data_IF_991341284554
#
_entry.id   IF_991341284554
#
_cell.length_a   1.000
_cell.length_b   1.000
_cell.length_c   1.000
_cell.angle_alpha   90.00
_cell.angle_beta   90.00
_cell.angle_gamma   90.00
#
_symmetry.space_group_name_H-M   'P 1'
#
loop_
_entity.id
_entity.type
_entity.pdbx_description
1 polymer ?
#
# COMPACT_ATOMS: atom_id res chain seq x y z
N UNK A 1 -13.45 -22.67 -0.77
CA UNK A 1 -13.00 -24.29 -1.05
C UNK A 1 -13.31 -24.42 -3.01
N UNK A 2 -14.50 -24.37 -3.22
CA UNK A 2 -14.66 -24.45 -5.00
C UNK A 2 -14.12 -23.41 -5.86
N UNK A 3 -14.72 -21.91 -5.18
CA UNK A 3 -14.09 -20.97 -6.07
C UNK A 3 -12.80 -20.82 -6.13
N UNK A 4 -11.83 -21.22 -5.31
CA UNK A 4 -10.58 -21.21 -5.21
C UNK A 4 -10.09 -22.14 -5.78
N UNK A 5 -10.00 -23.27 -5.93
CA UNK A 5 -9.55 -24.24 -6.35
C UNK A 5 -9.93 -24.18 -8.17
N UNK A 6 -10.74 -23.49 -8.49
CA UNK A 6 -11.49 -23.24 -9.87
C UNK A 6 -10.76 -21.94 -10.23
N UNK A 7 -10.14 -21.09 -10.10
CA UNK A 7 -9.14 -19.93 -9.76
C UNK A 7 -8.19 -20.48 -10.43
N UNK A 8 -7.46 -21.41 -9.44
CA UNK A 8 -6.17 -21.83 -9.50
C UNK A 8 -6.26 -22.61 -10.89
N UNK A 9 -6.79 -23.47 -10.70
CA UNK A 9 -6.87 -23.93 -11.92
C UNK A 9 -6.91 -23.62 -13.42
N UNK A 10 -7.71 -22.78 -13.49
CA UNK A 10 -7.89 -21.58 -14.71
C UNK A 10 -6.63 -20.97 -14.80
N UNK A 11 -5.82 -20.43 -13.47
CA UNK A 11 -4.58 -19.79 -14.07
C UNK A 11 -3.68 -20.48 -14.52
N UNK A 12 -3.84 -21.61 -14.32
CA UNK A 12 -2.48 -22.34 -14.60
C UNK A 12 -2.72 -23.18 -15.96
N UNK A 13 -3.80 -23.16 -16.46
CA UNK A 13 -4.66 -23.45 -17.28
C UNK A 13 -5.07 -25.08 -18.06
N UNK A 14 -5.47 -25.44 -16.84
CA UNK A 14 -6.23 -26.34 -16.70
C UNK A 14 -7.48 -26.68 -16.74
N UNK A 15 -8.25 -25.43 -16.63
CA UNK A 15 -10.06 -25.49 -16.90
C UNK A 15 -9.78 -24.01 -18.23
N UNK A 16 -10.58 -24.06 -18.48
CA UNK A 16 -11.04 -23.05 -19.61
C UNK A 16 -11.04 -21.56 -18.39
N UNK A 17 -10.58 -20.27 -18.68
CA UNK A 17 -10.70 -19.34 -18.06
C UNK A 17 -12.40 -18.97 -17.78
N UNK A 18 -13.13 -19.46 -18.94
CA UNK A 18 -14.36 -18.89 -19.37
C UNK A 18 -15.38 -19.61 -17.87
N UNK A 19 -15.01 -21.18 -17.63
CA UNK A 19 -15.32 -21.72 -16.76
C UNK A 19 -15.67 -21.10 -15.20
N UNK A 20 -14.34 -20.53 -15.09
CA UNK A 20 -13.80 -19.54 -13.62
C UNK A 20 -14.41 -18.29 -13.53
N UNK A 21 -14.93 -17.55 -15.06
CA UNK A 21 -15.99 -16.41 -14.70
C UNK A 21 -16.55 -16.03 -13.43
N UNK A 22 -17.37 -16.82 -13.20
CA UNK A 22 -18.66 -16.73 -11.99
C UNK A 22 -17.74 -16.85 -10.82
N UNK A 23 -16.40 -17.84 -10.36
CA UNK A 23 -15.52 -17.92 -9.37
C UNK A 23 -14.99 -16.34 -9.44
N UNK A 24 -14.25 -15.80 -10.07
CA UNK A 24 -13.79 -14.73 -10.46
C UNK A 24 -14.65 -13.74 -10.18
N UNK A 25 -15.74 -13.42 -10.57
CA UNK A 25 -17.00 -12.21 -10.27
C UNK A 25 -17.16 -12.68 -9.10
N UNK A 26 -17.19 -13.26 -8.27
CA UNK A 26 -17.95 -13.18 -6.83
C UNK A 26 -16.53 -13.22 -5.82
N UNK A 27 -15.44 -13.61 -6.11
CA UNK A 27 -14.60 -13.18 -5.57
C UNK A 27 -13.77 -11.50 -5.71
N UNK A 28 -14.34 -10.79 -7.10
CA UNK A 28 -13.77 -9.64 -7.08
C UNK A 28 -15.01 -8.76 -6.00
N UNK A 29 -15.87 -9.08 -6.34
CA UNK A 29 -16.69 -8.64 -5.63
C UNK A 29 -17.02 -8.62 -4.22
N UNK A 30 -16.22 -9.74 -3.59
CA UNK A 30 -16.07 -10.07 -2.12
C UNK A 30 -14.89 -9.30 -1.31
N UNK A 31 -13.78 -9.18 -2.49
CA UNK A 31 -12.48 -7.88 -2.24
C UNK A 31 -13.35 -6.55 -1.95
N UNK A 32 -13.99 -6.28 -3.07
CA UNK A 32 -14.78 -4.69 -3.14
C UNK A 32 -15.67 -4.49 -1.97
N UNK A 33 -16.54 -5.65 -1.13
CA UNK A 33 -17.14 -5.05 0.24
C UNK A 33 -15.86 -5.50 1.51
N UNK A 34 -15.05 -5.99 1.06
CA UNK A 34 -13.97 -6.24 2.05
C UNK A 34 -13.82 -7.59 2.79
N UNK A 35 -15.02 -8.60 2.19
CA UNK A 35 -15.23 -9.76 3.16
C UNK A 35 -14.17 -10.61 2.80
N UNK A 36 -13.11 -10.49 1.92
CA UNK A 36 -11.90 -11.46 1.85
C UNK A 36 -10.53 -9.94 1.33
N UNK A 37 -9.83 -10.32 1.96
CA UNK A 37 -8.43 -9.05 1.78
C UNK A 37 -7.10 -10.39 1.12
N UNK A 38 -6.29 -9.63 0.21
CA UNK A 38 -5.08 -9.89 -0.26
C UNK A 38 -3.84 -10.23 0.64
N UNK A 39 -3.91 -10.19 1.59
CA UNK A 39 -2.91 -10.40 2.83
C UNK A 39 -4.22 -9.62 4.13
N UNK A 40 -4.02 -10.50 5.65
CA UNK A 40 -4.68 -10.53 6.57
C UNK A 40 -3.44 -10.97 7.73
N UNK A 41 -3.39 -10.53 8.97
CA UNK A 41 -2.84 -10.45 10.08
C UNK A 41 -3.52 -11.49 11.15
N UNK A 42 -2.97 -12.65 11.09
CA UNK A 42 -3.65 -13.89 11.53
C UNK A 42 -2.26 -14.25 12.91
N UNK A 43 -2.61 -14.35 14.05
CA UNK A 43 -2.14 -14.94 15.42
C UNK A 43 -0.23 -13.85 15.13
N UNK A 44 -1.04 -12.43 14.51
CA UNK A 44 0.54 -11.62 14.70
C UNK A 44 1.18 -11.59 13.37
N UNK A 45 0.85 -12.53 12.55
CA UNK A 45 1.62 -13.16 11.01
C UNK A 45 0.66 -12.66 9.97
N UNK A 46 1.25 -11.52 8.95
CA UNK A 46 0.69 -11.23 7.88
C UNK A 46 0.38 -12.95 6.78
N UNK A 47 -0.53 -13.41 6.44
CA UNK A 47 -0.92 -13.91 5.22
C UNK A 47 -1.11 -13.37 4.52
N UNK A 48 -0.52 -14.13 3.30
CA UNK A 48 -0.80 -13.57 1.71
C UNK A 48 -1.47 -14.42 1.16
N UNK A 49 -2.75 -14.39 0.71
CA UNK A 49 -3.72 -15.45 -0.33
C UNK A 49 -3.45 -14.85 -2.00
N UNK A 50 -2.57 -15.50 -2.03
CA UNK A 50 -2.16 -15.54 -3.75
C UNK A 50 -3.28 -15.75 -4.17
N UNK A 51 -3.88 -16.74 -4.50
CA UNK A 51 -5.55 -17.00 -5.13
C UNK A 51 -6.29 -15.74 -5.46
N UNK A 52 -5.87 -14.79 -3.99
CA UNK A 52 -6.46 -13.67 -4.82
C UNK A 52 -6.45 -12.71 -5.88
N UNK A 53 -5.21 -12.97 -6.03
CA UNK A 53 -4.28 -12.10 -7.00
C UNK A 53 -4.64 -13.03 -8.16
N UNK A 54 -4.88 -14.06 -8.18
CA UNK A 54 -4.85 -14.82 -9.30
C UNK A 54 -6.37 -14.48 -10.24
N UNK A 55 -7.11 -14.66 -8.81
CA UNK A 55 -8.79 -14.19 -9.33
C UNK A 55 -8.42 -12.26 -10.21
N UNK A 56 -7.65 -11.84 -9.78
CA UNK A 56 -7.59 -9.94 -9.96
C UNK A 56 -7.31 -10.39 -11.49
N UNK A 57 -5.86 -10.66 -11.27
CA UNK A 57 -5.26 -11.59 -12.77
C UNK A 57 -5.94 -11.69 -14.33
N UNK A 58 -7.04 -12.88 -13.52
CA UNK A 58 -8.18 -13.61 -14.58
C UNK A 58 -9.14 -12.50 -14.61
N UNK A 59 -9.59 -11.58 -14.10
CA UNK A 59 -10.56 -10.51 -14.54
C UNK A 59 -10.32 -9.85 -15.35
N UNK A 60 -8.70 -9.52 -15.39
CA UNK A 60 -8.59 -8.26 -16.34
C UNK A 60 -8.58 -9.40 -17.85
N UNK A 61 -8.26 -10.31 -17.84
CA UNK A 61 -8.44 -11.50 -19.02
C UNK A 61 -9.61 -11.39 -19.65
N UNK A 62 -10.52 -11.72 -18.65
CA UNK A 62 -12.21 -12.35 -18.92
C UNK A 62 -13.10 -10.73 -18.89
N UNK A 63 -12.27 -9.58 -18.50
CA UNK A 63 -13.04 -8.33 -18.87
C UNK A 63 -13.01 -7.93 -20.18
N UNK A 64 -14.17 -7.00 -20.53
CA UNK A 64 -13.83 -6.11 -21.84
C UNK A 64 -14.08 -4.89 -21.75
N UNK A 65 -13.45 -4.31 -22.61
CA UNK A 65 -13.05 -3.04 -22.58
C UNK A 65 -14.35 -2.07 -23.17
N UNK A 66 -14.41 -1.23 -21.68
CA UNK A 66 -15.94 -0.54 -21.96
C UNK A 66 -15.70 0.85 -21.39
N UNK A 67 -16.69 1.83 -22.55
CA UNK A 67 -16.44 2.94 -21.79
C UNK A 67 -17.40 3.28 -20.65
N UNK A 68 -17.07 4.46 -19.57
CA UNK A 68 -17.15 4.49 -18.50
C UNK A 68 -17.56 5.86 -18.49
N UNK A 69 -18.67 6.90 -18.12
CA UNK A 69 -18.92 7.93 -18.45
C UNK A 69 -18.95 8.01 -16.56
N UNK A 70 -18.35 9.25 -16.31
CA UNK A 70 -18.61 10.12 -15.04
C UNK A 70 -18.49 10.96 -15.25
N UNK A 71 -20.30 11.70 -15.58
CA UNK A 71 -20.56 13.00 -15.73
C UNK A 71 -19.60 13.78 -16.86
N UNK A 72 -18.88 15.02 -16.69
CA UNK A 72 -18.10 15.23 -17.91
C UNK A 72 -16.81 14.78 -18.89
N UNK A 73 -16.04 13.57 -17.44
CA UNK A 73 -15.29 12.41 -17.37
C UNK A 73 -15.63 11.45 -18.21
N UNK A 74 -14.84 10.85 -18.93
CA UNK A 74 -14.60 9.44 -19.87
C UNK A 74 -13.42 8.63 -19.81
N UNK A 75 -13.84 7.42 -19.36
CA UNK A 75 -12.74 6.34 -19.19
C UNK A 75 -13.07 5.27 -20.61
N UNK A 76 -12.00 4.69 -20.71
CA UNK A 76 -12.41 3.35 -21.70
C UNK A 76 -11.09 2.21 -20.62
N UNK A 77 -12.20 1.24 -20.02
CA UNK A 77 -11.39 0.14 -19.25
C UNK A 77 -11.86 -0.85 -18.88
N UNK A 78 -11.34 -2.29 -19.00
CA UNK A 78 -12.36 -3.20 -18.07
C UNK A 78 -12.53 -3.55 -16.60
N UNK A 79 -12.57 -2.66 -15.29
CA UNK A 79 -12.49 -2.60 -14.60
C UNK A 79 -13.32 -0.85 -14.42
N UNK A 80 -14.38 -1.35 -13.58
CA UNK A 80 -15.21 0.02 -13.65
C UNK A 80 -14.27 0.62 -12.11
N UNK A 81 -15.12 1.99 -12.11
CA UNK A 81 -14.77 2.77 -10.98
C UNK A 81 -15.84 2.29 -9.69
N UNK A 82 -15.62 1.88 -8.06
CA UNK A 82 -16.32 1.98 -7.02
C UNK A 82 -17.88 3.04 -7.32
N UNK A 83 -18.97 2.94 -7.13
CA UNK A 83 -19.61 3.34 -7.08
C UNK A 83 -20.44 4.04 -5.50
N UNK A 84 -20.17 2.70 -4.99
CA UNK A 84 -21.25 3.51 -3.48
C UNK A 84 -20.24 3.67 -2.46
N UNK A 85 -19.69 4.39 -2.91
CA UNK A 85 -18.46 5.10 -1.68
C UNK A 85 -18.96 5.97 -0.83
N UNK A 86 -20.21 6.81 -1.04
CA UNK A 86 -21.55 7.29 0.03
C UNK A 86 -22.08 6.30 1.12
N UNK A 87 -22.55 5.52 0.63
CA UNK A 87 -22.86 4.23 1.49
C UNK A 87 -22.31 3.27 2.33
N UNK A 88 -20.89 3.25 1.97
CA UNK A 88 -19.88 2.94 2.38
C UNK A 88 -19.07 3.63 3.57
N UNK A 89 -19.51 5.07 3.90
CA UNK A 89 -19.38 5.96 4.59
C UNK A 89 -17.93 6.67 4.44
N UNK A 90 -16.97 6.50 3.23
CA UNK A 90 -15.65 7.06 2.44
C UNK A 90 -16.06 8.26 1.81
N UNK A 91 -15.39 9.23 2.49
CA UNK A 91 -15.50 10.64 1.46
C UNK A 91 -14.07 10.57 0.17
N UNK A 92 -14.64 10.47 -0.90
CA UNK A 92 -13.83 10.78 -1.68
C UNK A 92 -13.69 12.14 -2.30
N UNK A 93 -12.81 13.31 -2.45
CA UNK A 93 -12.27 14.36 -2.88
C UNK A 93 -12.25 14.32 -4.50
N UNK A 94 -13.24 15.10 -5.66
CA UNK A 94 -13.06 15.16 -6.98
C UNK A 94 -11.43 15.42 -7.24
N UNK A 95 -10.57 14.95 -8.26
CA UNK A 95 -11.35 13.53 -9.07
C UNK A 95 -10.64 12.54 -8.20
N UNK A 96 -10.35 12.17 -7.38
CA UNK A 96 -10.21 10.95 -6.41
C UNK A 96 -11.06 9.76 -6.84
N UNK A 97 -10.17 8.98 -7.03
CA UNK A 97 -10.98 7.91 -7.51
C UNK A 97 -10.17 6.43 -6.66
N UNK A 98 -11.27 5.26 -6.50
CA UNK A 98 -11.07 3.83 -6.13
C UNK A 98 -11.74 3.36 -7.14
N UNK A 99 -11.35 2.06 -7.44
CA UNK A 99 -11.07 1.12 -8.32
C UNK A 99 -12.32 -0.08 -7.65
N UNK A 100 -13.12 -0.32 -8.96
CA UNK A 100 -13.91 -1.66 -8.32
C UNK A 100 -12.74 -3.15 -8.02
N UNK A 101 -12.92 -3.82 -6.80
CA UNK A 101 -12.47 -4.22 -6.53
C UNK A 101 -11.26 -3.91 -4.85
N UNK A 102 -11.34 -2.55 -4.71
CA UNK A 102 -10.81 -2.21 -3.58
C UNK A 102 -11.70 -1.97 -2.93
N UNK A 103 -11.03 -2.16 -1.72
CA UNK A 103 -11.74 -1.72 -0.54
C UNK A 103 -11.68 -0.70 0.73
N UNK A 104 -12.26 0.19 0.99
CA UNK A 104 -11.99 1.07 1.87
C UNK A 104 -13.05 1.07 3.19
N UNK A 105 -12.59 1.15 4.06
CA UNK A 105 -13.60 1.11 5.69
C UNK A 105 -13.88 2.12 6.12
N UNK A 106 -15.30 2.31 6.23
CA UNK A 106 -16.21 3.70 6.58
C UNK A 106 -15.15 4.70 7.50
N UNK A 107 -14.96 6.39 7.53
CA UNK A 107 -14.43 7.16 7.38
C UNK A 107 -12.95 7.34 6.77
N UNK A 108 -12.73 6.37 5.76
CA UNK A 108 -11.93 6.89 5.04
C UNK A 108 -12.06 7.91 4.40
N UNK A 109 -10.92 8.88 4.17
CA UNK A 109 -10.78 10.08 3.58
C UNK A 109 -9.61 9.72 1.84
N UNK A 110 -10.08 9.76 0.82
CA UNK A 110 -9.26 9.97 -0.26
C UNK A 110 -9.64 11.33 -0.87
N UNK A 111 -8.45 12.00 -0.72
CA UNK A 111 -8.33 13.45 -1.56
C UNK A 111 -7.87 12.86 -3.20
N UNK A 112 -8.10 13.73 -3.37
CA UNK A 112 -7.33 13.73 -5.31
C UNK A 112 -6.42 12.45 -5.44
N UNK A 113 -6.76 11.40 -5.22
CA UNK A 113 -5.79 10.16 -4.65
C UNK A 113 -6.17 8.64 -5.69
N UNK A 114 -5.54 7.88 -6.00
CA UNK A 114 -5.57 6.82 -6.23
C UNK A 114 -5.75 5.42 -5.80
N UNK A 115 -7.20 4.41 -5.71
CA UNK A 115 -7.06 3.11 -4.50
C UNK A 115 -7.07 2.32 -6.05
N UNK A 116 -6.18 1.39 -6.02
CA UNK A 116 -6.27 0.24 -6.99
C UNK A 116 -6.89 -1.11 -6.43
N UNK A 117 -7.03 -1.56 -7.64
CA UNK A 117 -8.03 -2.95 -7.16
C UNK A 117 -7.54 -3.76 -6.43
N UNK A 118 -8.20 -4.43 -5.70
CA UNK A 118 -6.93 -5.46 -4.61
C UNK A 118 -6.43 -4.87 -2.91
N UNK A 119 -6.48 -3.54 -3.24
CA UNK A 119 -5.91 -3.01 -2.11
C UNK A 119 -7.29 -2.65 -1.16
N UNK A 120 -7.13 -2.80 0.30
CA UNK A 120 -7.38 -2.64 1.65
C UNK A 120 -6.85 -1.21 2.22
N UNK A 121 -8.02 -0.09 2.33
CA UNK A 121 -7.83 0.90 3.22
C UNK A 121 -8.63 1.29 4.52
N UNK A 122 -7.91 0.60 5.63
CA UNK A 122 -8.76 0.61 6.95
C UNK A 122 -9.01 2.01 7.66
N UNK A 123 -10.24 2.08 8.61
CA UNK A 123 -11.09 2.88 9.04
C UNK A 123 -10.13 4.56 9.20
N UNK A 124 -10.61 5.36 9.25
CA UNK A 124 -10.27 6.61 9.90
C UNK A 124 -8.79 7.26 8.80
N UNK A 125 -8.33 6.43 7.88
CA UNK A 125 -7.18 6.47 7.23
C UNK A 125 -7.05 7.80 6.20
N UNK A 126 -6.49 8.66 5.75
CA UNK A 126 -6.65 9.80 5.10
C UNK A 126 -5.54 9.28 3.80
N UNK A 127 -5.47 9.09 2.69
CA UNK A 127 -5.20 8.85 1.61
C UNK A 127 -4.78 10.33 1.13
N UNK A 128 -4.00 11.07 1.12
CA UNK A 128 -3.80 12.41 0.74
C UNK A 128 -3.54 12.83 -0.62
N UNK A 129 -3.33 14.29 -1.19
CA UNK A 129 -3.33 14.82 -2.62
C UNK A 129 -2.25 14.04 -3.12
N UNK A 130 -2.71 13.68 -4.67
CA UNK A 130 -1.95 12.84 -5.32
C UNK A 130 -1.09 11.63 -4.70
N UNK A 131 -1.63 10.95 -3.59
CA UNK A 131 -0.99 9.92 -3.33
C UNK A 131 -1.55 8.42 -4.20
N UNK A 132 -1.16 7.43 -4.25
CA UNK A 132 -1.28 6.54 -5.07
C UNK A 132 -1.25 5.26 -3.77
N UNK A 133 -2.67 4.15 -3.70
CA UNK A 133 -2.72 2.97 -3.00
C UNK A 133 -2.51 1.92 -4.31
N UNK A 134 -1.38 0.89 -4.57
CA UNK A 134 -1.34 0.38 -5.63
C UNK A 134 -1.94 -1.24 -5.21
N UNK A 135 -2.15 -1.81 -6.36
CA UNK A 135 -2.67 -3.03 -6.29
C UNK A 135 -2.47 -3.85 -5.16
N UNK A 136 -3.41 -4.51 -4.23
CA UNK A 136 -3.17 -5.46 -3.29
C UNK A 136 -2.83 -4.98 -1.99
N UNK A 137 -1.87 -3.91 -1.95
CA UNK A 137 -1.20 -2.92 -0.97
C UNK A 137 -2.74 -3.11 0.67
N UNK A 138 -1.61 -3.17 1.55
CA UNK A 138 -2.95 -3.78 2.90
C UNK A 138 -2.03 -2.41 3.98
N UNK A 139 -3.74 -1.45 3.96
CA UNK A 139 -3.00 0.59 4.80
C UNK A 139 -3.72 -0.17 6.34
N UNK A 140 -3.26 0.18 7.32
CA UNK A 140 -4.28 -0.36 8.01
C UNK A 140 -5.17 1.05 8.44
N UNK A 141 -5.44 0.83 9.92
CA UNK A 141 -6.66 1.82 10.75
C UNK A 141 -5.42 3.26 10.86
N UNK A 142 -5.90 4.76 10.42
CA UNK A 142 -5.56 5.16 11.20
C UNK A 142 -4.46 6.01 10.54
N UNK A 143 -4.23 5.83 9.30
CA UNK A 143 -2.85 6.05 8.58
C UNK A 143 -2.81 7.10 8.02
N UNK A 144 -1.65 8.10 7.75
CA UNK A 144 -1.76 9.35 7.06
C UNK A 144 -0.64 8.89 5.75
N UNK A 145 -1.28 8.96 4.83
CA UNK A 145 -0.88 8.88 3.51
C UNK A 145 -0.56 10.12 2.97
N UNK A 146 0.34 10.87 3.18
CA UNK A 146 0.45 12.21 2.76
C UNK A 146 0.77 12.52 1.21
N UNK A 147 0.99 13.40 1.22
CA UNK A 147 0.35 14.11 -0.13
C UNK A 147 1.71 13.58 -1.52
N UNK A 148 1.21 12.89 -2.55
CA UNK A 148 2.56 12.56 -3.44
C UNK A 148 2.78 10.93 -3.24
N UNK A 149 2.57 10.70 -1.90
CA UNK A 149 3.05 9.15 -1.38
C UNK A 149 2.97 7.89 -2.61
N UNK A 150 3.73 7.24 -3.03
CA UNK A 150 3.53 6.14 -3.95
C UNK A 150 4.03 5.02 -3.47
N UNK A 151 2.33 4.30 -2.87
CA UNK A 151 2.58 3.25 -2.24
C UNK A 151 2.27 2.14 -3.57
N UNK A 152 3.48 1.16 -3.91
CA UNK A 152 3.46 0.13 -4.87
C UNK A 152 2.26 -0.98 -5.03
N UNK A 153 2.20 -0.99 -6.14
CA UNK A 153 1.12 -1.95 -6.57
C UNK A 153 2.05 -3.29 -6.36
N UNK A 154 1.84 -4.66 -5.89
CA UNK A 154 2.50 -5.93 -6.21
C UNK A 154 1.68 -7.22 -6.47
N UNK A 155 1.06 -7.29 -7.73
CA UNK A 155 -0.07 -8.33 -8.01
C UNK A 155 0.71 -9.26 -9.05
N UNK A 156 2.05 -9.05 -9.79
CA UNK A 156 2.78 -9.47 -9.89
C UNK A 156 4.10 -9.48 -9.83
N UNK A 157 4.99 -10.67 -9.43
CA UNK A 157 4.19 -12.15 -9.65
C UNK A 157 3.48 -12.19 -8.26
N UNK A 158 2.48 -13.35 -8.96
CA UNK A 158 1.56 -13.57 -7.89
C UNK A 158 1.83 -13.99 -6.11
N UNK A 159 2.85 -14.50 -6.19
CA UNK A 159 3.63 -15.21 -4.59
C UNK A 159 3.88 -13.97 -4.43
N UNK A 160 4.75 -12.86 -4.70
CA UNK A 160 5.16 -11.85 -4.01
C UNK A 160 4.33 -11.10 -3.02
N UNK A 161 4.72 -10.94 -1.60
CA UNK A 161 4.46 -10.14 -0.56
C UNK A 161 3.70 -8.76 -1.18
N UNK A 162 2.26 -8.23 -1.07
CA UNK A 162 2.03 -6.72 -1.34
C UNK A 162 2.84 -6.00 -0.32
N UNK A 163 2.68 -4.62 -0.94
CA UNK A 163 3.05 -3.40 0.29
C UNK A 163 2.26 -3.52 1.68
N UNK A 164 2.79 -3.73 2.42
CA UNK A 164 1.62 -3.72 4.04
C UNK A 164 2.19 -2.77 4.69
N UNK A 165 1.59 -1.52 5.39
CA UNK A 165 1.41 -0.60 6.18
C UNK A 165 0.53 -0.91 7.25
N UNK A 166 0.85 -0.76 8.14
CA UNK A 166 0.16 -1.36 9.50
C UNK A 166 -0.75 0.15 10.55
N UNK A 167 -1.03 -0.35 10.71
CA UNK A 167 -2.07 0.84 11.70
C UNK A 167 -1.17 1.82 12.55
N UNK A 168 -2.28 2.96 12.57
CA UNK A 168 -2.10 4.44 13.34
C UNK A 168 0.01 5.17 12.34
N UNK A 169 0.62 4.18 11.65
CA UNK A 169 1.60 4.86 10.65
C UNK A 169 1.08 6.52 10.04
N UNK A 170 2.79 6.76 9.98
CA UNK A 170 2.51 8.48 9.11
C UNK A 170 3.68 7.98 7.98
N UNK A 171 3.20 8.33 6.65
CA UNK A 171 3.77 8.46 5.66
C UNK A 171 4.18 9.69 4.69
N UNK A 172 5.25 10.18 5.44
CA UNK A 172 5.38 11.58 4.88
C UNK A 172 5.28 11.75 3.10
N UNK A 173 4.90 13.31 3.21
CA UNK A 173 4.84 13.75 1.68
C UNK A 173 6.17 13.45 0.50
N UNK A 174 5.35 12.31 -0.52
CA UNK A 174 6.50 11.90 -1.74
C UNK A 174 6.98 10.87 -1.28
N UNK A 175 7.00 9.98 -0.31
CA UNK A 175 7.42 9.03 0.14
C UNK A 175 7.29 7.74 -1.22
N UNK A 176 8.43 7.02 -1.47
CA UNK A 176 7.92 5.49 -2.01
C UNK A 176 8.17 4.39 -1.01
N UNK A 177 7.06 3.44 -0.97
CA UNK A 177 6.78 2.16 -0.47
C UNK A 177 6.83 1.28 -1.50
N UNK A 178 7.47 0.29 -1.56
CA UNK A 178 7.28 -0.50 -2.94
C UNK A 178 8.15 -1.97 -2.79
N UNK A 179 8.00 -2.78 -3.45
CA UNK A 179 8.28 -3.99 -3.53
C UNK A 179 7.98 -5.24 -2.17
N UNK A 180 6.61 -4.81 -1.94
CA UNK A 180 6.29 -5.67 -0.69
C UNK A 180 7.12 -5.47 0.73
N UNK A 181 7.45 -4.01 0.50
CA UNK A 181 8.03 -3.76 1.75
C UNK A 181 6.59 -3.58 2.90
N UNK A 182 7.13 -3.88 4.13
CA UNK A 182 6.14 -3.94 5.36
C UNK A 182 6.82 -2.29 6.28
N UNK A 183 5.64 -1.69 6.74
CA UNK A 183 5.68 -0.48 7.56
C UNK A 183 5.06 -1.12 8.95
N UNK A 184 6.06 -1.04 10.06
CA UNK A 184 5.22 -1.31 11.48
C UNK A 184 4.23 -0.65 11.98
N UNK A 185 3.51 -0.93 12.98
CA UNK A 185 2.42 -0.20 13.31
C UNK A 185 3.04 1.08 13.94
N UNK A 186 2.45 2.33 13.82
CA UNK A 186 2.36 3.93 14.29
C UNK A 186 3.90 3.95 13.82
N UNK A 187 5.25 3.39 12.97
CA UNK A 187 6.15 4.12 12.13
C UNK A 187 5.47 5.26 11.43
N UNK A 188 7.04 6.01 11.21
CA UNK A 188 7.08 7.65 11.04
C UNK A 188 8.20 7.53 9.77
N UNK A 189 7.62 7.67 8.69
CA UNK A 189 8.42 7.87 7.50
C UNK A 189 8.53 9.61 7.17
N UNK A 190 9.63 10.30 7.48
CA UNK A 190 10.06 11.59 7.10
C UNK A 190 9.73 11.36 5.50
N UNK A 191 9.30 12.98 5.29
CA UNK A 191 9.25 12.98 3.63
C UNK A 191 9.98 12.50 2.61
N UNK A 192 10.48 12.07 1.42
CA UNK A 192 11.03 11.73 0.24
C UNK A 192 11.43 10.34 1.40
N UNK A 193 11.60 9.59 2.17
CA UNK A 193 11.68 8.68 2.10
C UNK A 193 11.56 7.44 1.19
N UNK A 194 12.68 6.47 0.34
CA UNK A 194 12.29 5.54 -0.06
C UNK A 194 12.48 4.23 0.49
N UNK A 195 11.57 3.03 1.02
CA UNK A 195 11.57 1.82 0.84
C UNK A 195 11.39 1.33 -0.09
N UNK A 196 12.23 0.17 -0.15
CA UNK A 196 12.17 -0.86 -0.88
C UNK A 196 12.95 -2.45 -0.31
N UNK A 197 12.69 -3.38 -1.24
CA UNK A 197 13.10 -4.75 -1.01
C UNK A 197 15.11 -4.40 -0.94
N UNK A 198 15.23 -3.55 -1.49
CA UNK A 198 16.54 -4.02 -1.85
C UNK A 198 17.11 -2.14 -0.73
N UNK A 199 16.29 -1.47 -0.58
CA UNK A 199 16.96 -0.37 0.11
C UNK A 199 17.12 -0.46 1.87
N UNK A 200 18.85 -0.23 2.13
CA UNK A 200 18.99 -1.03 3.78
C UNK A 200 18.31 0.51 4.72
N UNK A 201 17.28 0.10 5.28
CA UNK A 201 17.34 0.21 6.55
C UNK A 201 18.31 0.56 7.79
N UNK A 202 18.95 1.49 8.00
CA UNK A 202 20.09 1.47 9.31
C UNK A 202 19.53 2.37 10.68
N UNK A 203 19.48 1.07 11.57
CA UNK A 203 18.66 1.94 12.51
C UNK A 203 20.45 2.42 13.57
N UNK A 204 20.66 3.50 13.50
CA UNK A 204 21.67 4.22 13.86
C UNK A 204 21.52 4.21 15.60
N UNK A 205 20.31 4.22 15.97
CA UNK A 205 19.63 4.87 17.60
C UNK A 205 20.22 3.91 18.62
N UNK A 206 21.75 2.95 18.10
CA UNK A 206 21.83 1.94 18.97
C UNK A 206 23.34 1.82 18.73
N UNK A 207 24.19 1.38 19.94
CA UNK A 207 25.64 1.52 20.03
C UNK A 207 26.17 0.96 18.39
N UNK A 208 25.48 0.00 17.79
CA UNK A 208 26.36 -0.80 17.05
C UNK A 208 25.15 -0.44 15.64
N UNK A 209 25.15 0.03 14.92
CA UNK A 209 24.11 -0.15 13.50
C UNK A 209 23.72 -1.48 13.44
N UNK A 210 22.02 -1.30 13.16
CA UNK A 210 21.44 -2.88 12.87
C UNK A 210 20.53 -2.39 11.43
N UNK A 211 21.25 -3.14 10.22
CA UNK A 211 20.32 -3.49 9.49
C UNK A 211 19.07 -3.76 9.08
N UNK A 212 17.92 -3.34 8.63
CA UNK A 212 16.78 -4.12 8.32
C UNK A 212 16.92 -4.30 6.78
N UNK A 213 15.95 -4.69 5.94
CA UNK A 213 15.28 -4.82 4.40
C UNK A 213 14.21 -5.01 4.62
N UNK A 214 13.39 -4.07 3.57
CA UNK A 214 12.08 -3.95 3.42
C UNK A 214 10.84 -4.07 4.50
N UNK A 215 11.59 -4.00 6.13
CA UNK A 215 10.81 -4.13 6.84
C UNK A 215 11.13 -2.86 7.55
N UNK A 216 10.24 -1.63 8.16
CA UNK A 216 10.66 -1.22 9.08
C UNK A 216 9.40 -1.12 10.56
N UNK A 217 10.54 -1.25 11.86
CA UNK A 217 9.88 -1.66 12.87
C UNK A 217 9.05 -0.49 13.29
N UNK A 218 8.11 -1.23 14.18
CA UNK A 218 6.94 -0.59 14.61
C UNK A 218 7.37 0.44 15.48
N UNK A 219 6.82 1.92 15.43
CA UNK A 219 7.01 2.97 15.89
C UNK A 219 8.55 3.27 15.65
N UNK A 220 9.18 3.43 14.35
CA UNK A 220 10.38 3.69 14.36
C UNK A 220 10.41 5.38 13.17
N UNK A 221 11.13 6.08 13.55
CA UNK A 221 10.82 7.24 13.24
C UNK A 221 12.27 7.31 11.83
N UNK A 222 11.77 7.29 10.56
CA UNK A 222 12.78 6.75 9.52
C UNK A 222 12.54 7.94 8.44
N UNK A 223 14.45 8.32 8.31
CA UNK A 223 14.60 9.68 7.23
C UNK A 223 15.29 8.87 6.47
N UNK A 224 15.21 9.65 5.45
CA UNK A 224 16.27 9.52 3.78
C UNK A 224 17.41 9.84 4.01
N UNK A 225 18.15 8.81 3.90
CA UNK A 225 19.78 8.87 4.25
C UNK A 225 20.63 8.44 2.87
N UNK A 226 21.89 9.00 2.92
CA UNK A 226 22.79 8.11 1.91
C UNK A 226 24.00 7.35 2.80
N UNK A 227 24.72 6.54 1.95
CA UNK A 227 26.15 5.64 2.93
C UNK A 227 26.52 5.62 1.45
N UNK A 228 28.16 5.92 2.15
CA UNK A 228 29.46 5.67 0.91
C UNK A 228 29.53 4.27 0.57
N UNK A 229 29.68 4.42 -0.92
CA UNK A 229 29.98 2.88 -1.54
C UNK A 229 31.10 2.89 -2.77
N UNK A 230 32.57 2.28 -2.29
CA UNK A 230 33.25 2.41 -3.26
C UNK A 230 33.44 1.16 -4.30
N UNK A 231 33.65 1.86 -5.31
CA UNK A 231 33.87 0.76 -6.97
C UNK A 231 35.26 1.31 -7.33
N UNK A 232 35.15 0.71 -8.32
CA UNK A 232 36.71 1.04 -9.20
C UNK A 232 36.63 2.04 -10.00
N UNK A 233 35.77 3.21 -10.06
CA UNK A 233 35.73 4.58 -10.50
C UNK A 233 35.90 5.31 -9.35
N UNK A 234 35.58 5.14 -8.29
CA UNK A 234 35.90 5.77 -7.07
C UNK A 234 34.69 5.44 -6.12
N UNK A 235 34.63 6.49 -5.00
CA UNK A 235 33.40 6.20 -3.62
C UNK A 235 32.57 7.28 -4.42
N UNK A 236 31.26 6.81 -4.20
CA UNK A 236 29.62 7.58 -4.01
C UNK A 236 28.55 7.06 -3.38
N UNK A 237 27.87 8.10 -2.90
CA UNK A 237 26.81 7.83 -1.76
C UNK A 237 25.49 7.17 -2.46
N UNK A 238 25.47 5.78 -1.99
CA UNK A 238 23.87 5.35 -2.45
C UNK A 238 23.13 5.34 -1.50
N UNK A 239 22.15 5.59 -2.10
CA UNK A 239 20.19 5.90 -1.23
C UNK A 239 20.57 4.75 -0.10
N UNK A 240 20.15 4.90 1.08
CA UNK A 240 19.49 4.31 2.66
C UNK A 240 18.58 5.12 2.80
N UNK A 241 18.19 4.49 4.06
CA UNK A 241 16.75 5.02 5.38
C UNK A 241 17.75 4.82 6.98
N UNK A 242 17.61 6.24 7.05
CA UNK A 242 18.04 5.82 9.00
C UNK A 242 16.78 5.72 9.60
N UNK A 243 17.21 4.97 10.96
CA UNK A 243 16.09 5.02 11.82
C UNK A 243 17.10 5.98 13.10
N UNK A 244 16.20 7.37 13.39
CA UNK A 244 16.86 8.28 14.02
C UNK A 244 16.28 8.12 15.51
N UNK A 245 14.99 7.60 15.50
CA UNK A 245 14.40 7.46 17.09
C UNK A 245 13.08 6.54 16.97
N UNK A 246 12.50 6.96 17.98
CA UNK A 246 11.43 5.84 17.97
C UNK A 246 10.11 6.85 18.80
N UNK A 247 8.56 6.41 17.94
CA UNK A 247 7.46 7.08 18.38
C UNK A 247 7.21 6.93 20.17
N UNK A 248 7.21 8.51 20.56
CA UNK A 248 6.51 8.92 21.83
C UNK A 248 5.41 9.19 21.95
N UNK A 249 4.49 8.89 23.04
CA UNK A 249 3.18 10.34 23.37
C UNK A 249 3.31 11.63 22.72
N UNK A 250 4.72 11.98 22.77
CA UNK A 250 4.92 13.30 22.08
C UNK A 250 4.58 13.31 20.89
N UNK A 251 4.38 12.23 19.82
CA UNK A 251 4.42 12.40 18.75
C UNK A 251 2.94 12.14 18.15
N UNK A 252 2.21 11.97 18.81
CA UNK A 252 0.85 11.89 18.82
C UNK A 252 -0.26 13.15 18.42
N UNK A 253 0.69 13.95 18.29
CA UNK A 253 0.23 15.21 17.71
C UNK A 253 1.01 15.77 16.66
N UNK A 254 0.21 16.09 15.22
CA UNK A 254 1.40 16.59 14.16
C UNK A 254 2.28 17.33 14.17
N UNK A 255 2.05 18.30 15.05
CA UNK A 255 2.99 19.04 15.50
C UNK A 255 4.06 18.82 16.17
N UNK A 256 4.18 17.41 17.20
CA UNK A 256 5.31 17.08 17.39
C UNK A 256 6.22 16.45 16.70
N UNK A 257 6.08 15.81 15.77
CA UNK A 257 7.17 15.14 14.87
C UNK A 257 7.81 16.23 14.25
N UNK A 258 7.55 17.53 13.72
CA UNK A 258 8.19 18.58 12.95
C UNK A 258 9.39 19.04 14.19
N UNK A 259 8.88 19.23 15.09
CA UNK A 259 9.45 19.94 16.60
C UNK A 259 10.70 18.66 17.13
N UNK A 260 10.49 17.06 16.92
CA UNK A 260 11.39 16.12 16.97
C UNK A 260 12.53 16.08 16.32
N UNK A 261 11.68 16.46 14.91
CA UNK A 261 13.28 16.28 13.74
C UNK A 261 13.73 17.81 13.96
N UNK A 262 13.54 18.96 14.01
CA UNK A 262 14.31 19.91 14.59
C UNK A 262 15.06 19.49 15.33
N UNK A 263 14.87 19.14 16.40
CA UNK A 263 15.16 18.64 17.54
C UNK A 263 16.71 17.86 17.44
N UNK A 264 16.32 16.92 16.57
CA UNK A 264 17.54 15.92 15.95
C UNK A 264 18.11 16.83 14.66
N UNK A 265 17.95 18.05 14.44
CA UNK A 265 18.79 18.69 13.31
C UNK A 265 18.28 18.17 11.94
N UNK A 266 17.23 17.72 11.44
CA UNK A 266 16.40 17.22 10.46
C UNK A 266 15.93 18.46 10.03
N UNK A 267 16.27 19.10 9.03
CA UNK A 267 15.46 20.11 8.17
C UNK A 267 14.50 19.88 7.22
N UNK A 268 13.19 19.86 7.75
CA UNK A 268 11.99 19.68 6.61
C UNK A 268 12.07 20.49 5.14
#
# INVERSE_FOLDING_TARGET
MADRELIENAYAGDTPIEDARRAVTRTIEALDRGELRVAEKVDGKWIVHEWLKLAILLSFRLGEMTRIDAGDLHFNDKIPVKDDLPGQGVRVVPPGMVRYGAHCEPGVVVMPAFVNIGAYVGGGTMVDTWATVGSCAQIGKNVHIAGGVGIGGVLEPPNATPVIVEDDAFIGSRCIVTEGAHIGEGAILGANTTITASIPIIDVTKDEPVEYRAEVPPGAIVVQGTRPRTFPGGTVHLQCAYIIGWRSERHDQSLGLNEHLRELGVQL
#
